data_IF_141517454522
#
_entry.id   IF_141517454522
#
_cell.length_a   1.000
_cell.length_b   1.000
_cell.length_c   1.000
_cell.angle_alpha   90.00
_cell.angle_beta   90.00
_cell.angle_gamma   90.00
#
_symmetry.space_group_name_H-M   'P 1'
#
loop_
_entity.id
_entity.type
_entity.pdbx_description
1 polymer ?
#
# COMPACT_ATOMS: atom_id res chain seq x y z
N UNK A 1 2.85 -69.35 51.25
CA UNK A 1 1.18 -69.60 51.42
C UNK A 1 1.14 -68.38 50.63
N UNK A 2 0.08 -67.88 49.81
CA UNK A 2 -0.59 -66.90 49.15
C UNK A 2 -0.71 -65.68 49.95
N UNK A 3 -0.01 -64.42 49.33
CA UNK A 3 -1.35 -63.61 48.17
C UNK A 3 -0.89 -62.90 47.27
N UNK A 4 -1.03 -62.64 46.42
CA UNK A 4 -1.06 -61.56 45.38
C UNK A 4 -2.19 -60.65 45.83
N UNK A 5 -1.40 -59.33 45.31
CA UNK A 5 -2.79 -58.71 45.14
C UNK A 5 -1.72 -57.16 45.45
N UNK A 6 -1.90 -56.23 44.70
CA UNK A 6 -2.27 -55.50 43.28
C UNK A 6 -1.35 -54.19 43.21
N UNK A 7 -1.37 -53.57 42.00
CA UNK A 7 -0.62 -51.88 41.63
C UNK A 7 -0.70 -50.64 42.50
N UNK A 8 0.37 -50.02 42.14
CA UNK A 8 1.29 -49.64 40.92
C UNK A 8 2.33 -48.69 41.92
N UNK A 9 3.09 -48.96 41.10
CA UNK A 9 4.19 -48.13 41.24
C UNK A 9 4.05 -46.38 40.78
N UNK A 10 4.45 -45.32 41.29
CA UNK A 10 5.27 -45.14 41.01
C UNK A 10 5.70 -43.41 42.15
N UNK A 11 6.22 -43.33 42.67
CA UNK A 11 7.80 -42.67 42.69
C UNK A 11 7.38 -40.84 42.54
N UNK A 12 7.43 -39.90 43.28
CA UNK A 12 8.52 -38.72 43.08
C UNK A 12 8.52 -37.84 42.06
N UNK A 13 7.65 -37.06 41.90
CA UNK A 13 8.61 -35.73 41.29
C UNK A 13 7.65 -34.38 42.05
N UNK A 14 7.97 -33.92 43.51
CA UNK A 14 9.23 -32.88 43.39
C UNK A 14 9.20 -31.96 42.66
N UNK A 15 8.50 -30.63 43.40
CA UNK A 15 9.19 -29.34 43.33
C UNK A 15 9.00 -28.80 41.44
N UNK A 16 8.37 -27.33 41.64
CA UNK A 16 8.48 -26.14 41.32
C UNK A 16 7.17 -25.57 40.92
N UNK A 17 7.24 -24.36 40.91
CA UNK A 17 6.11 -23.39 40.22
C UNK A 17 6.67 -22.80 39.06
N UNK A 18 5.63 -22.60 38.23
CA UNK A 18 4.92 -21.88 36.91
C UNK A 18 4.07 -20.29 37.21
N UNK A 19 4.69 -20.02 37.57
CA UNK A 19 5.18 -19.26 36.48
C UNK A 19 3.48 -17.87 35.93
N UNK A 20 3.08 -17.59 36.09
CA UNK A 20 2.47 -16.62 35.21
C UNK A 20 3.01 -16.28 33.94
N UNK A 21 2.44 -17.42 33.12
CA UNK A 21 3.11 -16.71 30.75
C UNK A 21 2.04 -15.26 30.90
N UNK A 22 2.87 -14.31 31.40
CA UNK A 22 2.89 -13.17 30.46
C UNK A 22 2.87 -13.34 29.09
N UNK A 23 1.65 -12.92 28.39
CA UNK A 23 2.31 -13.05 26.67
C UNK A 23 3.22 -12.00 26.28
N UNK A 24 4.13 -12.55 25.61
CA UNK A 24 5.58 -11.55 25.10
C UNK A 24 5.26 -11.22 24.15
N UNK A 25 4.22 -10.28 24.10
CA UNK A 25 4.03 -9.09 22.58
C UNK A 25 5.20 -9.17 21.59
N UNK A 26 5.22 -9.62 20.90
CA UNK A 26 6.49 -9.58 19.61
C UNK A 26 5.84 -8.38 18.82
N UNK A 27 6.33 -7.52 19.81
CA UNK A 27 6.39 -5.66 18.77
C UNK A 27 7.69 -5.52 19.30
N UNK A 28 8.50 -6.05 18.03
CA UNK A 28 9.83 -5.34 17.41
C UNK A 28 9.85 -4.11 17.43
N UNK A 29 9.99 -3.30 19.04
CA UNK A 29 9.88 -2.13 18.48
C UNK A 29 11.08 -1.67 17.52
N UNK A 30 10.13 -1.04 15.91
CA UNK A 30 11.46 -0.53 15.26
C UNK A 30 11.84 1.06 15.72
N UNK A 31 13.03 1.34 16.08
CA UNK A 31 13.69 2.04 16.85
C UNK A 31 14.05 2.61 15.38
N UNK A 32 13.29 2.91 14.58
CA UNK A 32 13.93 3.99 13.58
C UNK A 32 13.63 4.96 13.01
N UNK A 33 14.47 6.08 13.11
CA UNK A 33 13.84 7.47 12.95
C UNK A 33 12.26 7.37 11.68
N UNK A 34 11.73 7.40 11.85
CA UNK A 34 10.57 7.46 10.90
C UNK A 34 10.73 8.01 9.17
N UNK A 35 11.57 7.16 8.62
CA UNK A 35 11.71 7.95 7.08
C UNK A 35 10.60 7.74 6.62
N UNK A 36 10.10 8.95 5.80
CA UNK A 36 8.79 9.12 5.43
C UNK A 36 7.90 10.20 5.83
N UNK A 37 6.56 10.63 4.85
CA UNK A 37 5.68 11.68 5.53
C UNK A 37 4.70 11.10 6.82
N UNK A 38 4.91 11.31 7.62
CA UNK A 38 3.90 11.36 9.10
C UNK A 38 3.10 12.47 8.96
N UNK A 39 1.48 11.58 8.88
CA UNK A 39 0.23 12.27 9.40
C UNK A 39 0.05 13.44 10.49
N UNK A 40 -0.13 14.25 10.70
CA UNK A 40 -0.27 15.20 12.33
C UNK A 40 -1.62 14.16 12.61
N UNK A 41 -2.95 14.64 11.64
CA UNK A 41 -4.03 14.30 11.58
C UNK A 41 -4.54 13.12 10.06
N UNK A 42 -5.81 12.69 10.19
CA UNK A 42 -6.25 12.17 9.02
C UNK A 42 -7.45 12.67 8.70
N UNK A 43 -8.02 12.89 7.36
CA UNK A 43 -9.40 13.85 7.10
C UNK A 43 -9.93 12.80 6.67
N UNK A 44 -9.93 12.00 5.86
CA UNK A 44 -10.48 10.72 5.43
C UNK A 44 -9.79 9.37 5.43
N UNK A 45 -9.94 8.10 5.13
CA UNK A 45 -9.59 6.76 4.96
C UNK A 45 -10.17 6.02 4.03
N UNK A 46 -10.01 5.37 3.13
CA UNK A 46 -10.41 4.14 2.39
C UNK A 46 -9.59 2.86 2.75
N UNK A 47 -10.63 2.27 2.52
CA UNK A 47 -10.76 0.76 2.89
C UNK A 47 -10.64 -0.12 1.79
N UNK A 48 -9.72 -0.68 1.36
CA UNK A 48 -9.99 -1.93 0.35
C UNK A 48 -9.70 -3.68 0.51
N UNK A 49 -10.29 -4.24 0.32
CA UNK A 49 -9.72 -6.22 0.63
C UNK A 49 -9.45 -6.77 -0.38
N UNK A 50 -8.39 -7.51 -0.63
CA UNK A 50 -8.14 -8.30 -1.73
C UNK A 50 -8.29 -9.88 -0.87
N UNK A 51 -9.19 -10.58 -1.69
CA UNK A 51 -9.16 -12.01 -1.36
C UNK A 51 -9.08 -12.61 -2.66
N UNK A 52 -8.32 -14.22 -2.06
CA UNK A 52 -8.35 -15.16 -3.60
C UNK A 52 -6.39 -15.29 -4.00
N UNK A 53 -6.59 -15.45 -5.25
CA UNK A 53 -5.25 -15.68 -5.76
C UNK A 53 -4.26 -14.25 -6.26
N UNK A 54 -4.35 -13.65 -5.06
CA UNK A 54 -3.60 -12.42 -4.70
C UNK A 54 -3.54 -11.66 -6.29
N UNK A 55 -2.58 -11.33 -7.14
CA UNK A 55 -3.03 -10.74 -8.58
C UNK A 55 -3.66 -11.52 -9.51
N UNK A 56 -4.42 -12.23 -9.08
CA UNK A 56 -5.46 -12.81 -9.83
C UNK A 56 -7.23 -13.06 -9.33
N UNK A 57 -7.18 -12.12 -7.84
CA UNK A 57 -7.84 -12.34 -7.13
C UNK A 57 -8.96 -11.31 -7.08
N UNK A 58 -10.03 -11.02 -6.23
CA UNK A 58 -11.19 -10.48 -5.99
C UNK A 58 -10.65 -8.94 -5.04
N UNK A 59 -10.84 -7.53 -5.68
CA UNK A 59 -10.49 -6.25 -4.68
C UNK A 59 -11.93 -5.93 -4.43
N UNK A 60 -12.49 -5.73 -3.11
CA UNK A 60 -13.47 -4.85 -3.03
C UNK A 60 -12.91 -3.92 -1.47
N UNK A 61 -13.83 -2.57 -1.85
CA UNK A 61 -13.81 -1.17 -1.40
C UNK A 61 -15.39 -0.55 -1.31
N UNK A 62 -15.82 -0.90 -0.26
CA UNK A 62 -17.22 -0.56 -0.01
C UNK A 62 -18.26 -1.30 -1.05
N UNK A 63 -19.06 -0.29 -1.85
CA UNK A 63 -19.41 -0.93 -2.65
C UNK A 63 -18.82 -1.05 -4.12
N UNK A 64 -17.81 -0.90 -4.22
CA UNK A 64 -16.81 -1.27 -5.55
C UNK A 64 -16.20 -2.93 -5.31
N UNK A 65 -16.22 -3.71 -6.82
CA UNK A 65 -15.35 -4.67 -6.46
C UNK A 65 -14.94 -5.34 -8.23
N UNK A 66 -14.01 -5.27 -8.08
CA UNK A 66 -12.96 -5.55 -9.36
C UNK A 66 -12.38 -7.34 -9.22
N UNK A 67 -12.32 -7.77 -10.41
CA UNK A 67 -11.57 -8.54 -10.86
C UNK A 67 -10.48 -8.18 -11.51
N UNK A 68 -9.06 -8.89 -10.82
CA UNK A 68 -8.07 -9.19 -11.29
C UNK A 68 -7.52 -9.62 -12.13
N UNK A 69 -6.51 -9.74 -12.60
CA UNK A 69 -5.84 -10.73 -13.33
C UNK A 69 -4.26 -10.68 -14.04
N UNK A 70 -3.87 -11.22 -14.30
CA UNK A 70 -2.22 -11.22 -14.42
C UNK A 70 -2.20 -10.49 -16.21
N UNK A 71 -1.46 -9.35 -16.44
CA UNK A 71 -1.79 -9.01 -17.58
C UNK A 71 -0.64 -9.92 -18.81
N UNK A 72 -0.79 -9.69 -19.80
CA UNK A 72 -0.41 -10.82 -20.85
C UNK A 72 1.54 -10.46 -20.17
N UNK A 73 1.57 -9.49 -20.59
CA UNK A 73 3.31 -9.12 -20.28
C UNK A 73 3.92 -9.76 -19.62
N UNK A 74 2.74 -10.08 -18.33
CA UNK A 74 3.01 -10.52 -17.36
C UNK A 74 3.35 -12.51 -16.92
N UNK A 75 3.13 -13.15 -18.15
CA UNK A 75 2.53 -14.26 -18.33
C UNK A 75 0.57 -14.80 -18.11
N UNK A 76 0.12 -13.82 -18.07
CA UNK A 76 -1.24 -14.08 -17.57
C UNK A 76 -2.14 -13.64 -18.99
N UNK A 77 -3.39 -14.01 -18.41
CA UNK A 77 -4.53 -14.19 -19.83
C UNK A 77 -4.62 -13.01 -20.23
N UNK A 78 -4.55 -11.88 -19.50
CA UNK A 78 -4.72 -10.29 -19.74
C UNK A 78 -6.43 -9.80 -19.35
N UNK A 79 -7.27 -11.16 -19.24
CA UNK A 79 -8.82 -10.92 -19.00
C UNK A 79 -9.48 -10.08 -17.37
N UNK A 80 -9.01 -9.22 -17.18
CA UNK A 80 -8.70 -8.01 -15.82
C UNK A 80 -8.30 -7.63 -15.64
N UNK A 81 -8.45 -6.55 -14.90
CA UNK A 81 -8.43 -5.47 -13.92
C UNK A 81 -6.68 -5.66 -13.72
N UNK A 82 -5.47 -4.78 -13.30
CA UNK A 82 -4.57 -4.68 -12.62
C UNK A 82 -4.03 -3.73 -11.57
N UNK A 83 -3.00 -4.38 -10.77
CA UNK A 83 -3.18 -2.89 -9.61
C UNK A 83 -2.31 -1.56 -10.46
N UNK A 84 -1.54 -1.97 -11.42
CA UNK A 84 -0.88 -1.05 -11.77
C UNK A 84 -1.98 0.02 -12.88
N UNK A 85 -3.42 -0.57 -13.45
CA UNK A 85 -4.32 0.08 -13.78
C UNK A 85 -4.62 1.56 -12.86
N UNK A 86 -4.93 0.33 -11.47
CA UNK A 86 -5.63 1.13 -10.79
C UNK A 86 -4.79 2.10 -9.84
N UNK A 87 -3.42 2.10 -9.60
CA UNK A 87 -2.55 3.01 -9.27
C UNK A 87 -2.84 4.36 -10.45
N UNK A 88 -2.52 3.85 -11.75
CA UNK A 88 -2.60 4.65 -13.21
C UNK A 88 -3.64 5.96 -13.05
N UNK A 89 -4.55 5.05 -12.71
CA UNK A 89 -6.06 5.69 -12.67
C UNK A 89 -5.97 6.94 -11.37
N UNK A 90 -5.54 6.18 -10.04
CA UNK A 90 -5.87 6.91 -9.03
C UNK A 90 -4.80 8.08 -9.22
N UNK A 91 -3.63 8.03 -9.70
CA UNK A 91 -2.68 9.15 -9.70
C UNK A 91 -2.58 10.29 -10.97
N UNK A 92 -3.32 10.26 -12.03
CA UNK A 92 -3.78 11.08 -13.11
C UNK A 92 -5.01 11.55 -12.20
N UNK A 93 -6.07 11.06 -11.44
CA UNK A 93 -7.19 12.27 -10.78
C UNK A 93 -6.39 12.85 -9.70
N UNK A 94 -5.45 12.53 -9.28
CA UNK A 94 -4.52 13.49 -7.99
C UNK A 94 -4.26 14.41 -8.62
N UNK A 95 -3.21 13.67 -9.59
CA UNK A 95 -2.68 14.90 -10.03
C UNK A 95 -3.29 16.27 -11.11
N UNK A 96 -4.61 15.54 -11.55
CA UNK A 96 -5.26 16.72 -11.97
C UNK A 96 -5.80 17.79 -10.54
N UNK A 97 -6.54 17.23 -9.77
CA UNK A 97 -6.95 17.81 -8.49
C UNK A 97 -5.85 18.27 -8.18
N UNK A 98 -4.76 18.31 -7.78
CA UNK A 98 -4.10 19.32 -7.59
C UNK A 98 -3.43 20.25 -7.84
N UNK A 99 -3.08 20.09 -9.55
CA UNK A 99 -2.73 20.91 -10.72
C UNK A 99 -3.72 22.52 -10.30
N UNK A 100 -5.24 21.87 -10.97
CA UNK A 100 -6.31 22.66 -10.53
C UNK A 100 -6.30 23.60 -9.04
N UNK A 101 -6.12 23.00 -8.15
CA UNK A 101 -5.92 23.77 -6.88
C UNK A 101 -4.58 24.41 -6.81
N UNK A 102 -3.51 24.40 -7.67
CA UNK A 102 -2.86 25.18 -7.74
C UNK A 102 -2.89 26.78 -8.51
N UNK A 103 -3.64 25.69 -9.85
CA UNK A 103 -4.30 26.91 -10.68
C UNK A 103 -4.99 27.87 -9.85
N UNK A 104 -6.03 27.42 -8.89
CA UNK A 104 -6.99 28.63 -7.86
C UNK A 104 -5.65 29.38 -7.05
N UNK A 105 -4.74 28.82 -6.67
CA UNK A 105 -4.11 29.66 -5.39
C UNK A 105 -2.83 30.79 -6.24
N UNK A 106 -2.99 30.05 -7.42
CA UNK A 106 -1.93 31.23 -8.26
C UNK A 106 -2.85 32.43 -9.32
N UNK A 107 -3.63 32.37 -8.96
CA UNK A 107 -5.03 33.13 -9.45
C UNK A 107 -5.20 33.44 -11.10
N UNK A 108 -4.78 31.63 -11.07
CA UNK A 108 -4.86 31.41 -12.90
C UNK A 108 -6.01 30.19 -13.29
N UNK A 109 -7.07 29.88 -12.61
CA UNK A 109 -7.55 29.29 -13.12
C UNK A 109 -8.43 28.14 -14.02
N UNK A 110 -8.59 29.54 -15.03
CA UNK A 110 -8.71 29.18 -16.61
C UNK A 110 -7.56 28.44 -17.03
N UNK A 111 -6.45 28.15 -16.73
CA UNK A 111 -4.86 27.72 -17.25
C UNK A 111 -5.36 26.19 -16.62
N UNK A 112 -5.78 25.82 -15.71
CA UNK A 112 -6.24 23.83 -15.64
C UNK A 112 -7.67 23.85 -16.18
N UNK A 113 -8.35 24.45 -17.00
CA UNK A 113 -9.74 24.15 -17.35
C UNK A 113 -10.01 22.96 -17.97
N UNK A 114 -8.91 22.71 -19.12
CA UNK A 114 -9.31 21.58 -20.09
C UNK A 114 -8.00 20.90 -20.17
N UNK A 115 -7.32 20.98 -18.77
CA UNK A 115 -6.18 20.03 -18.64
C UNK A 115 -6.65 18.48 -18.49
N UNK A 116 -5.73 18.04 -19.64
CA UNK A 116 -5.88 16.41 -18.95
C UNK A 116 -4.65 15.48 -18.93
N UNK A 117 -4.64 14.93 -17.40
CA UNK A 117 -3.32 14.33 -17.37
C UNK A 117 -3.23 12.40 -17.55
N UNK A 118 -2.12 12.45 -18.44
CA UNK A 118 -2.23 11.03 -19.00
C UNK A 118 -0.78 10.20 -18.04
N UNK A 119 -1.54 8.99 -17.45
CA UNK A 119 -0.43 8.95 -16.79
C UNK A 119 0.28 7.15 -16.85
N UNK A 120 1.60 6.68 -17.19
CA UNK A 120 1.64 5.62 -17.50
C UNK A 120 2.78 4.96 -16.45
N UNK A 121 2.21 3.52 -15.83
CA UNK A 121 3.02 3.32 -14.88
C UNK A 121 3.54 1.82 -15.09
N UNK A 122 4.84 1.65 -14.90
CA UNK A 122 5.90 0.61 -15.28
C UNK A 122 6.07 -0.45 -13.97
N UNK A 123 5.98 -1.82 -14.39
CA UNK A 123 5.96 -2.65 -13.67
C UNK A 123 7.24 -3.24 -14.36
N UNK A 124 8.50 -3.22 -13.02
CA UNK A 124 9.47 -4.29 -14.10
C UNK A 124 10.65 -4.57 -13.34
N UNK A 125 11.67 -5.57 -13.13
CA UNK A 125 12.86 -5.63 -12.47
C UNK A 125 13.41 -4.10 -11.67
N UNK A 126 13.84 -4.33 -10.82
CA UNK A 126 14.54 -2.85 -10.40
C UNK A 126 15.87 -2.88 -10.42
N UNK A 127 16.44 -2.43 -11.26
CA UNK A 127 17.85 -2.32 -11.70
C UNK A 127 19.46 -2.49 -10.46
N UNK A 128 18.43 -2.08 -8.88
CA UNK A 128 19.67 -1.50 -7.84
C UNK A 128 18.83 -2.40 -6.30
N UNK A 129 18.15 -2.76 -6.87
CA UNK A 129 16.70 -3.61 -5.88
C UNK A 129 16.47 -4.58 -6.07
N UNK A 130 16.60 -5.87 -5.54
CA UNK A 130 16.01 -7.16 -5.40
C UNK A 130 14.42 -7.14 -5.76
N UNK A 131 14.03 -7.88 -6.91
CA UNK A 131 12.39 -7.83 -6.97
C UNK A 131 12.15 -7.18 -7.62
N UNK A 132 10.48 -6.83 -8.51
CA UNK A 132 9.96 -5.60 -9.37
C UNK A 132 10.11 -4.57 -8.27
N UNK A 133 10.66 -3.44 -9.41
CA UNK A 133 10.06 -1.89 -8.92
C UNK A 133 8.72 -1.38 -10.04
N UNK A 134 8.36 -0.09 -9.66
CA UNK A 134 7.81 0.38 -10.17
C UNK A 134 8.30 1.94 -11.03
N UNK A 135 8.12 2.26 -12.04
CA UNK A 135 8.01 3.80 -12.29
C UNK A 135 6.87 4.45 -13.10
N UNK A 136 6.78 5.65 -12.89
CA UNK A 136 5.82 6.33 -13.61
C UNK A 136 6.10 7.36 -14.37
N UNK A 137 5.15 7.78 -15.59
CA UNK A 137 5.67 8.84 -16.63
C UNK A 137 4.53 9.79 -16.62
N UNK A 138 4.18 10.82 -16.38
CA UNK A 138 3.08 11.75 -16.80
C UNK A 138 3.31 12.57 -17.49
N UNK A 139 2.17 12.66 -18.37
CA UNK A 139 1.73 14.17 -19.11
C UNK A 139 1.03 14.72 -19.08
N UNK A 140 0.95 16.57 -19.29
CA UNK A 140 0.25 16.78 -18.97
C UNK A 140 -0.44 17.90 -20.27
N UNK A 141 -1.45 17.51 -20.63
CA UNK A 141 -2.02 18.09 -21.82
C UNK A 141 -2.90 19.48 -21.41
N UNK A 142 -2.88 20.13 -22.81
CA UNK A 142 -3.62 21.80 -21.98
C UNK A 142 -3.37 22.65 -21.33
N UNK A 143 -2.03 22.65 -20.49
CA UNK A 143 -1.27 23.55 -19.92
C UNK A 143 -0.13 23.64 -20.06
N UNK A 144 -0.23 25.29 -20.62
CA UNK A 144 1.74 25.15 -21.53
C UNK A 144 2.49 26.23 -19.83
N UNK A 145 1.67 26.82 -18.45
CA UNK A 145 2.55 26.79 -17.73
C UNK A 145 3.03 26.06 -16.52
N UNK A 146 4.70 25.78 -17.38
CA UNK A 146 5.35 24.91 -16.79
C UNK A 146 5.47 25.22 -14.65
N UNK A 147 5.75 26.41 -14.49
CA UNK A 147 5.39 26.49 -13.46
C UNK A 147 4.17 26.10 -12.29
N UNK A 148 2.87 26.08 -12.80
CA UNK A 148 1.58 25.75 -12.29
C UNK A 148 2.04 23.91 -12.51
N UNK A 149 2.65 23.44 -13.44
CA UNK A 149 2.74 21.83 -13.18
C UNK A 149 3.73 21.36 -12.38
N UNK A 150 4.73 21.91 -12.21
CA UNK A 150 5.34 22.16 -11.12
C UNK A 150 5.22 21.82 -9.84
N UNK A 151 4.31 23.39 -9.55
CA UNK A 151 3.38 23.20 -8.23
C UNK A 151 2.62 21.94 -8.61
N UNK A 152 1.65 21.92 -9.40
CA UNK A 152 1.11 20.60 -9.14
C UNK A 152 1.46 19.58 -8.37
N UNK A 153 2.63 19.36 -9.50
CA UNK A 153 3.72 17.85 -9.06
C UNK A 153 3.99 18.07 -7.58
N UNK A 154 4.48 18.99 -6.98
CA UNK A 154 5.16 19.29 -5.42
C UNK A 154 3.63 19.41 -4.58
N UNK A 155 2.19 19.73 -4.98
CA UNK A 155 1.26 19.34 -3.94
C UNK A 155 0.41 17.84 -4.35
N UNK A 156 0.75 17.18 -5.21
CA UNK A 156 0.03 16.12 -5.13
C UNK A 156 0.65 14.82 -4.07
N UNK A 157 -0.74 14.46 -3.46
CA UNK A 157 -0.08 13.71 -2.60
C UNK A 157 0.76 12.22 -2.80
N UNK A 158 0.32 11.63 -4.17
CA UNK A 158 0.92 10.40 -4.98
C UNK A 158 2.28 10.88 -5.67
N UNK A 159 2.96 12.02 -5.87
CA UNK A 159 3.89 12.62 -5.94
C UNK A 159 5.20 13.01 -5.11
N UNK A 160 4.07 13.13 -3.85
CA UNK A 160 5.28 13.66 -2.58
C UNK A 160 5.00 11.88 -2.09
N UNK A 161 4.21 10.79 -2.05
CA UNK A 161 4.27 9.63 -1.70
C UNK A 161 5.61 9.01 -2.25
N UNK A 162 5.65 8.79 -3.75
CA UNK A 162 7.02 8.50 -4.32
C UNK A 162 8.62 9.14 -4.30
N UNK A 163 8.28 11.01 -3.67
CA UNK A 163 9.27 11.48 -3.46
C UNK A 163 9.68 11.64 -2.10
N UNK A 164 9.17 11.19 -1.12
CA UNK A 164 10.00 11.77 0.34
C UNK A 164 9.15 10.32 1.34
N UNK A 165 8.48 9.23 0.21
CA UNK A 165 8.56 8.01 0.72
C UNK A 165 6.56 8.21 1.58
N UNK A 166 5.83 7.26 1.87
CA UNK A 166 4.50 7.46 2.74
C UNK A 166 4.83 5.58 3.77
N UNK A 167 4.78 6.58 5.40
CA UNK A 167 4.73 5.64 6.30
C UNK A 167 3.78 4.59 5.81
N UNK A 168 4.09 3.17 5.67
CA UNK A 168 3.12 1.91 5.34
C UNK A 168 4.04 0.96 6.84
N UNK A 169 2.57 1.04 7.67
CA UNK A 169 2.33 -0.34 9.11
C UNK A 169 1.75 -1.56 8.37
N UNK A 170 2.26 -2.75 8.88
CA UNK A 170 2.18 -4.08 7.81
C UNK A 170 1.74 -4.58 9.53
N UNK A 171 0.30 -5.03 10.24
CA UNK A 171 0.44 -5.82 11.50
C UNK A 171 -0.20 -7.21 11.16
N UNK A 172 0.12 -8.35 11.62
CA UNK A 172 -0.95 -9.44 11.52
C UNK A 172 -2.48 -9.51 12.21
N UNK A 173 -3.23 -9.71 11.72
CA UNK A 173 -4.92 -9.57 12.13
C UNK A 173 -5.11 -10.96 13.31
#
# INVERSE_FOLDING_TARGET
>A
MFSVTSQTLLQNACRRGLATLQARSYVTAVTGTKKGIVLKEHKHTAHATASGQGRRGVVKSDDFSLRFAMPRSLGGQGDGQNPEQLFAMGYASCFLGALQMMAGRMGKKDAANNAAIHVNVHLGEADKLGGFGLAVDIKVEGVEDEELIKAGHDACPYSRALTHGAIVNVSKA
#
